data_IF_751164138105
#
_entry.id   IF_751164138105
#
_cell.length_a   1.000
_cell.length_b   1.000
_cell.length_c   1.000
_cell.angle_alpha   90.00
_cell.angle_beta   90.00
_cell.angle_gamma   90.00
#
_symmetry.space_group_name_H-M   'P 1'
#
loop_
_entity.id
_entity.type
_entity.pdbx_description
1 polymer ?
#
# COMPACT_ATOMS: atom_id res chain seq x y z
N UNK A 1 -35.97 9.33 3.04
CA UNK A 1 -34.95 9.51 1.22
C UNK A 1 -33.94 8.64 1.86
N UNK A 2 -33.54 7.70 0.48
CA UNK A 2 -32.82 6.72 0.24
C UNK A 2 -31.41 7.44 -0.12
N UNK A 3 -30.48 7.19 0.00
CA UNK A 3 -28.97 7.79 -0.27
C UNK A 3 -28.02 6.97 -0.60
N UNK A 4 -27.12 7.35 -1.82
CA UNK A 4 -26.11 6.51 -2.51
C UNK A 4 -24.80 6.94 -2.42
N UNK A 5 -23.68 6.91 -1.25
CA UNK A 5 -22.71 7.28 -1.76
C UNK A 5 -21.99 6.84 -2.75
N UNK A 6 -21.15 6.89 -3.87
CA UNK A 6 -20.31 6.52 -4.39
C UNK A 6 -19.31 6.97 -4.54
N UNK A 7 -17.99 5.82 -4.51
CA UNK A 7 -16.40 6.41 -5.02
C UNK A 7 -16.71 5.86 -6.93
N UNK A 8 -16.09 7.10 -7.19
CA UNK A 8 -15.59 7.45 -9.10
C UNK A 8 -14.46 7.01 -9.26
N UNK A 9 -13.30 6.25 -9.59
CA UNK A 9 -12.27 6.44 -9.94
C UNK A 9 -11.88 5.92 -11.84
N UNK A 10 -10.71 6.30 -12.02
CA UNK A 10 -10.47 6.23 -13.06
C UNK A 10 -9.94 7.75 -14.12
N UNK A 11 -9.48 8.72 -13.42
CA UNK A 11 -9.14 10.22 -14.19
C UNK A 11 -10.13 10.51 -15.42
N UNK A 12 -10.15 11.36 -15.82
CA UNK A 12 -10.68 12.18 -17.37
C UNK A 12 -10.88 11.28 -18.36
N UNK A 13 -10.22 10.44 -18.47
CA UNK A 13 -10.20 9.17 -19.82
C UNK A 13 -11.23 8.34 -19.07
N UNK A 14 -11.04 7.22 -17.96
CA UNK A 14 -11.42 6.76 -17.37
C UNK A 14 -13.53 7.11 -16.98
N UNK A 15 -13.38 8.46 -16.81
CA UNK A 15 -15.16 9.07 -16.62
C UNK A 15 -15.41 8.95 -17.74
N UNK A 16 -15.04 9.07 -18.87
CA UNK A 16 -15.47 9.17 -20.42
C UNK A 16 -15.44 8.13 -20.80
N UNK A 17 -14.74 7.54 -20.64
CA UNK A 17 -14.81 5.42 -21.47
C UNK A 17 -15.56 4.86 -20.76
N UNK A 18 -15.58 5.12 -19.11
CA UNK A 18 -16.25 3.96 -18.37
C UNK A 18 -15.06 3.50 -16.82
N UNK A 19 -15.74 4.29 -15.93
CA UNK A 19 -14.76 4.42 -14.74
C UNK A 19 -15.61 2.82 -13.60
N UNK A 20 -14.80 2.99 -12.59
CA UNK A 20 -14.26 1.81 -11.51
C UNK A 20 -15.50 2.82 -10.60
N UNK A 21 -16.57 1.77 -10.61
CA UNK A 21 -17.88 2.59 -9.71
C UNK A 21 -17.86 1.72 -8.26
N UNK A 22 -18.09 2.38 -7.21
CA UNK A 22 -18.04 1.62 -5.99
C UNK A 22 -19.32 2.43 -5.04
N UNK A 23 -20.73 2.21 -5.20
CA UNK A 23 -21.98 2.30 -4.83
C UNK A 23 -22.06 1.52 -3.30
N UNK A 24 -22.29 2.62 -2.12
CA UNK A 24 -22.86 1.91 -0.92
C UNK A 24 -23.90 3.04 -0.20
N UNK A 25 -24.69 2.50 0.65
CA UNK A 25 -25.68 3.36 1.31
C UNK A 25 -26.48 2.67 1.85
N UNK A 26 -27.96 3.12 1.14
CA UNK A 26 -29.13 2.33 1.31
C UNK A 26 -29.11 1.24 -0.05
N UNK A 27 -29.22 -0.04 0.29
CA UNK A 27 -29.44 -1.04 -0.17
C UNK A 27 -30.74 -0.74 -1.19
N UNK A 28 -32.27 -0.37 -0.71
CA UNK A 28 -32.82 -0.46 -1.41
C UNK A 28 -33.15 0.35 -2.54
N UNK A 29 -32.09 1.04 -2.50
CA UNK A 29 -31.61 2.06 -4.17
C UNK A 29 -31.13 1.41 -5.18
N UNK A 30 -30.20 0.30 -4.80
CA UNK A 30 -29.25 -0.39 -5.51
C UNK A 30 -30.07 -1.09 -6.88
N UNK A 31 -30.80 -1.70 -6.90
CA UNK A 31 -31.88 -2.09 -7.54
C UNK A 31 -32.56 -0.90 -8.60
N UNK A 32 -32.58 0.27 -8.62
CA UNK A 32 -32.80 1.46 -9.78
C UNK A 32 -31.70 1.88 -10.19
N UNK A 33 -30.46 2.19 -9.43
CA UNK A 33 -29.24 2.79 -10.26
C UNK A 33 -28.29 1.37 -11.14
N UNK A 34 -28.75 0.42 -10.50
CA UNK A 34 -27.70 -0.92 -10.96
C UNK A 34 -27.73 -0.85 -12.62
N UNK A 35 -28.63 -0.29 -13.32
CA UNK A 35 -28.63 -0.65 -15.16
C UNK A 35 -28.23 0.24 -15.47
N UNK A 36 -27.81 1.74 -14.56
CA UNK A 36 -27.15 2.89 -15.19
C UNK A 36 -25.75 2.99 -14.65
N UNK A 37 -25.69 1.82 -13.70
CA UNK A 37 -24.46 2.22 -13.00
C UNK A 37 -23.22 1.50 -13.77
N UNK A 38 -23.98 0.27 -13.92
CA UNK A 38 -23.18 -1.22 -15.28
C UNK A 38 -23.31 -0.67 -16.10
N UNK A 39 -24.09 -0.15 -16.67
CA UNK A 39 -23.87 0.40 -18.16
C UNK A 39 -22.73 1.55 -18.44
N UNK A 40 -22.60 2.15 -17.35
CA UNK A 40 -21.71 3.33 -18.12
C UNK A 40 -20.53 2.73 -17.17
N UNK A 41 -20.21 2.17 -16.24
CA UNK A 41 -18.54 1.77 -15.81
C UNK A 41 -17.66 0.63 -16.91
N UNK A 42 -16.42 0.58 -16.59
CA UNK A 42 -15.53 -0.34 -17.10
C UNK A 42 -16.36 -1.54 -17.14
N UNK A 43 -15.75 -2.62 -18.20
CA UNK A 43 -15.89 -3.86 -17.84
C UNK A 43 -14.92 -5.10 -18.39
N UNK A 44 -14.49 -5.63 -17.69
CA UNK A 44 -13.01 -6.38 -17.61
C UNK A 44 -13.52 -7.69 -19.24
N UNK A 45 -12.10 -8.09 -19.23
CA UNK A 45 -12.41 -8.85 -20.14
C UNK A 45 -13.25 -9.83 -21.05
N UNK A 46 -13.60 -10.34 -19.87
CA UNK A 46 -14.81 -11.57 -19.89
C UNK A 46 -16.59 -10.61 -19.77
N UNK A 47 -16.41 -9.29 -19.69
CA UNK A 47 -17.82 -8.57 -19.67
C UNK A 47 -18.06 -8.06 -18.48
N UNK A 48 -17.52 -8.58 -17.48
CA UNK A 48 -17.95 -7.94 -15.88
C UNK A 48 -17.70 -6.99 -15.85
N UNK A 49 -19.20 -6.23 -15.41
CA UNK A 49 -18.83 -4.54 -14.54
C UNK A 49 -18.13 -4.56 -13.84
N UNK A 50 -17.03 -3.57 -13.70
CA UNK A 50 -16.31 -3.14 -12.56
C UNK A 50 -17.01 -1.82 -11.69
N UNK A 51 -18.43 -2.43 -11.63
CA UNK A 51 -19.09 -1.78 -10.32
C UNK A 51 -20.44 -2.55 -9.92
N UNK A 52 -20.12 -3.13 -8.92
CA UNK A 52 -21.62 -3.65 -7.94
C UNK A 52 -21.32 -2.95 -6.36
N UNK A 53 -22.82 -3.59 -5.68
CA UNK A 53 -23.06 -3.00 -4.38
C UNK A 53 -21.59 -3.43 -3.59
N UNK A 54 -21.20 -2.66 -2.67
CA UNK A 54 -20.37 -2.42 -1.53
C UNK A 54 -20.56 -2.80 -0.50
N UNK A 55 -21.79 -2.04 -0.17
CA UNK A 55 -21.98 -2.51 1.61
C UNK A 55 -23.00 -1.00 1.57
N UNK A 56 -23.00 -0.98 3.40
CA UNK A 56 -24.18 0.26 3.60
C UNK A 56 -23.41 1.00 4.17
N UNK A 57 -24.48 2.26 4.32
CA UNK A 57 -23.98 3.90 4.82
C UNK A 57 -22.51 4.32 4.05
N UNK A 58 -21.22 4.74 4.56
CA UNK A 58 -20.81 5.00 3.58
C UNK A 58 -19.33 4.31 3.34
N UNK A 59 -19.58 2.61 2.86
CA UNK A 59 -18.92 1.77 2.35
C UNK A 59 -18.30 1.96 0.96
N UNK A 60 -18.77 2.61 0.25
CA UNK A 60 -18.77 2.81 -1.15
C UNK A 60 -17.37 4.13 -1.00
N UNK A 61 -17.51 5.03 -0.33
CA UNK A 61 -16.79 6.11 -0.18
C UNK A 61 -15.17 5.56 0.84
N UNK A 62 -15.97 4.32 1.80
CA UNK A 62 -14.79 4.35 2.16
C UNK A 62 -13.75 3.33 1.55
N UNK A 63 -14.49 2.36 0.98
CA UNK A 63 -13.46 1.58 -0.58
C UNK A 63 -12.77 2.66 -1.44
N UNK A 64 -13.30 3.54 -1.80
CA UNK A 64 -12.65 4.70 -2.21
C UNK A 64 -11.36 5.31 -1.84
N UNK A 65 -11.31 5.32 -0.68
CA UNK A 65 -10.54 5.92 0.04
C UNK A 65 -9.51 5.11 0.03
N UNK A 66 -9.49 3.59 0.61
CA UNK A 66 -8.79 2.74 0.69
C UNK A 66 -7.95 2.71 -1.12
N UNK A 67 -8.65 2.52 -1.70
CA UNK A 67 -8.07 2.35 -3.10
C UNK A 67 -7.06 3.42 -3.49
N UNK A 68 -7.15 4.99 -3.00
CA UNK A 68 -6.62 6.74 -3.42
C UNK A 68 -5.13 5.79 -2.36
N UNK A 69 -5.63 5.24 -1.09
CA UNK A 69 -4.21 4.85 -0.43
C UNK A 69 -3.28 3.90 -1.15
N UNK A 70 -3.74 2.92 -1.29
CA UNK A 70 -2.99 1.87 -2.62
C UNK A 70 -2.41 2.41 -3.74
N UNK A 71 -2.99 3.14 -4.33
CA UNK A 71 -2.73 4.13 -5.62
C UNK A 71 -1.20 5.07 -4.62
N UNK A 72 -1.21 5.44 -3.58
CA UNK A 72 -0.10 6.14 -3.02
C UNK A 72 0.69 5.17 -3.00
N UNK A 73 0.54 4.16 -2.29
CA UNK A 73 1.72 3.18 -2.16
C UNK A 73 2.49 2.51 -3.44
N UNK A 74 1.40 2.64 -4.50
CA UNK A 74 1.85 1.97 -5.55
C UNK A 74 2.98 3.08 -6.69
N UNK A 75 2.38 4.34 -6.60
CA UNK A 75 3.08 5.56 -6.96
C UNK A 75 4.39 5.59 -6.37
N UNK A 76 4.18 5.34 -5.03
CA UNK A 76 5.89 5.94 -4.24
C UNK A 76 6.89 4.77 -4.36
N UNK A 77 6.12 3.11 -4.05
CA UNK A 77 7.28 1.97 -4.87
C UNK A 77 7.92 2.14 -6.06
N UNK A 78 6.65 2.89 -7.48
CA UNK A 78 7.32 2.99 -8.42
C UNK A 78 8.47 3.93 -8.67
N UNK A 79 8.31 4.85 -8.17
CA UNK A 79 9.11 5.68 -7.85
C UNK A 79 10.89 5.64 -7.16
N UNK A 80 9.98 4.92 -6.07
CA UNK A 80 11.49 3.98 -5.50
C UNK A 80 12.61 3.17 -6.55
N UNK A 81 11.82 2.00 -7.31
CA UNK A 81 12.58 1.97 -7.96
C UNK A 81 13.32 2.42 -9.57
N UNK A 82 12.52 3.68 -9.93
CA UNK A 82 12.85 4.50 -10.33
C UNK A 82 14.32 5.34 -9.75
N UNK A 83 14.34 6.01 -8.67
CA UNK A 83 15.55 6.37 -7.50
C UNK A 83 16.13 5.52 -7.59
N UNK A 84 16.39 4.55 -7.51
CA UNK A 84 17.71 2.71 -7.32
C UNK A 84 18.14 3.34 -8.88
N UNK A 85 17.07 2.74 -9.71
CA UNK A 85 17.81 2.61 -11.20
C UNK A 85 18.49 4.01 -11.58
N UNK A 86 18.21 4.96 -10.99
CA UNK A 86 18.88 6.13 -11.67
C UNK A 86 20.16 6.72 -10.94
N UNK A 87 19.86 6.48 -9.64
CA UNK A 87 21.37 7.53 -8.90
C UNK A 87 22.21 6.01 -8.20
N UNK A 88 21.48 4.99 -8.62
CA UNK A 88 22.27 3.73 -7.95
C UNK A 88 23.11 3.23 -9.35
N UNK A 89 22.40 2.92 -10.06
CA UNK A 89 22.37 2.14 -11.57
C UNK A 89 23.09 3.59 -12.45
N UNK A 90 23.39 4.33 -12.22
CA UNK A 90 23.26 6.07 -13.27
C UNK A 90 22.78 5.32 -14.51
N UNK A 91 21.75 5.40 -14.69
CA UNK A 91 20.81 4.63 -15.50
C UNK A 91 20.08 6.32 -15.86
N UNK A 92 19.94 6.35 -17.96
CA UNK A 92 18.82 7.58 -18.05
C UNK A 92 17.44 7.37 -18.07
N UNK A 93 16.90 8.48 -18.20
CA UNK A 93 15.11 8.55 -17.94
C UNK A 93 14.88 7.77 -19.67
N UNK A 94 15.74 7.20 -20.47
CA UNK A 94 15.17 6.63 -21.34
C UNK A 94 15.45 5.17 -21.50
N UNK A 95 16.86 4.67 -20.93
CA UNK A 95 16.63 3.23 -20.24
C UNK A 95 15.73 3.05 -19.26
N UNK A 96 15.49 3.50 -18.49
CA UNK A 96 14.67 2.99 -17.35
C UNK A 96 12.63 3.20 -17.44
N UNK A 97 12.59 3.82 -19.04
CA UNK A 97 11.96 3.82 -19.54
C UNK A 97 11.25 2.66 -20.19
N UNK A 98 12.31 2.08 -21.06
CA UNK A 98 12.49 0.82 -21.89
C UNK A 98 12.37 -0.03 -20.61
N UNK A 99 13.03 -0.49 -19.39
CA UNK A 99 12.86 -1.29 -18.20
C UNK A 99 11.19 -1.45 -17.99
N UNK A 100 10.56 -0.12 -17.90
CA UNK A 100 9.51 -0.51 -16.93
C UNK A 100 8.18 -0.84 -18.30
N UNK A 101 8.84 -0.35 -19.65
CA UNK A 101 8.15 -1.16 -21.01
C UNK A 101 8.33 -2.55 -21.13
N UNK A 102 9.34 -3.04 -20.51
CA UNK A 102 9.32 -4.82 -20.02
C UNK A 102 8.60 -5.28 -19.28
N UNK A 103 9.09 -4.89 -18.11
CA UNK A 103 7.80 -4.65 -16.60
C UNK A 103 6.38 -5.01 -17.05
N UNK A 104 5.85 -3.87 -17.73
CA UNK A 104 4.40 -4.03 -18.34
C UNK A 104 4.30 -5.27 -18.75
N UNK A 105 4.81 -6.00 -19.53
CA UNK A 105 4.44 -7.57 -19.98
C UNK A 105 4.59 -8.53 -19.80
N UNK A 106 4.93 -8.54 -18.09
CA UNK A 106 4.59 -9.66 -16.84
C UNK A 106 3.47 -9.17 -15.85
N UNK A 107 4.05 -9.91 -14.61
CA UNK A 107 2.86 -9.97 -13.53
C UNK A 107 3.09 -8.10 -13.17
N UNK A 108 3.87 -7.45 -13.29
CA UNK A 108 3.43 -5.88 -12.97
C UNK A 108 2.91 -5.28 -14.04
N UNK A 109 2.18 -5.88 -15.05
CA UNK A 109 1.17 -5.57 -16.21
C UNK A 109 -0.01 -4.26 -14.95
N UNK A 110 0.02 -3.25 -15.53
CA UNK A 110 -0.88 -2.27 -14.61
C UNK A 110 -0.48 -0.76 -15.52
N UNK A 111 -1.64 -0.07 -15.21
CA UNK A 111 -2.03 1.23 -15.90
C UNK A 111 -0.91 2.26 -15.21
N UNK A 112 -0.46 2.32 -13.89
CA UNK A 112 1.06 3.02 -13.45
C UNK A 112 2.13 2.42 -14.03
N UNK A 113 2.19 1.34 -14.48
CA UNK A 113 3.44 0.93 -14.84
C UNK A 113 4.13 1.20 -16.57
N UNK A 114 3.05 1.05 -16.86
CA UNK A 114 2.53 1.36 -18.23
C UNK A 114 2.64 2.97 -18.36
N UNK A 115 2.48 3.94 -17.66
CA UNK A 115 1.99 5.27 -18.17
C UNK A 115 4.00 5.48 -17.40
N UNK A 116 4.13 5.30 -16.59
CA UNK A 116 5.68 5.13 -16.32
C UNK A 116 6.78 5.28 -17.24
N UNK A 117 6.41 4.29 -17.86
CA UNK A 117 7.53 3.94 -19.06
C UNK A 117 6.98 4.96 -20.18
N UNK A 118 5.71 5.18 -20.23
CA UNK A 118 5.99 6.26 -21.62
C UNK A 118 5.88 7.69 -20.77
N UNK A 119 5.74 8.30 -19.77
CA UNK A 119 6.49 9.34 -19.17
C UNK A 119 8.30 9.66 -18.94
N UNK A 120 8.81 8.07 -18.80
CA UNK A 120 10.03 8.52 -18.99
C UNK A 120 10.73 8.59 -19.99
N UNK A 121 9.90 7.82 -21.47
CA UNK A 121 10.36 8.26 -22.65
C UNK A 121 9.90 9.80 -23.18
N UNK A 122 9.33 10.77 -22.49
CA UNK A 122 8.79 11.51 -23.46
C UNK A 122 9.54 12.72 -23.50
N UNK A 123 9.88 13.20 -24.34
CA UNK A 123 10.52 14.29 -24.15
C UNK A 123 10.10 15.82 -24.47
N UNK A 124 10.54 16.86 -23.83
CA UNK A 124 10.06 18.26 -23.64
C UNK A 124 10.87 19.15 -25.17
N UNK A 125 9.92 20.07 -25.98
CA UNK A 125 10.76 20.87 -26.84
C UNK A 125 11.73 21.19 -27.07
N UNK A 126 13.39 20.85 -25.77
CA UNK A 126 14.50 20.91 -26.38
C UNK A 126 15.01 19.51 -26.49
N UNK A 127 14.21 18.41 -26.94
CA UNK A 127 14.93 16.92 -27.07
C UNK A 127 15.07 16.37 -25.26
N UNK A 128 14.56 16.78 -24.25
CA UNK A 128 15.26 16.33 -22.99
C UNK A 128 14.56 15.85 -22.50
N UNK A 129 14.72 14.55 -21.46
CA UNK A 129 13.40 14.36 -20.86
C UNK A 129 12.48 15.16 -20.22
N UNK A 130 11.51 15.12 -20.07
CA UNK A 130 10.83 16.34 -19.45
C UNK A 130 10.39 15.47 -17.76
N UNK A 131 10.45 14.43 -17.49
CA UNK A 131 10.89 14.20 -15.87
C UNK A 131 12.01 14.64 -15.18
N UNK A 132 12.65 15.21 -15.54
CA UNK A 132 14.09 15.50 -15.35
C UNK A 132 13.93 17.11 -15.22
N UNK A 133 13.04 17.89 -15.63
CA UNK A 133 12.75 19.44 -15.57
C UNK A 133 11.51 19.76 -14.19
N UNK A 134 10.79 18.21 -13.86
CA UNK A 134 9.53 18.46 -12.69
C UNK A 134 10.56 19.01 -11.60
N UNK A 135 9.35 19.39 -10.87
CA UNK A 135 9.87 19.65 -9.75
C UNK A 135 9.33 18.69 -8.67
N UNK A 136 10.24 18.58 -7.95
CA UNK A 136 10.36 17.04 -7.37
C UNK A 136 9.39 17.75 -5.66
N UNK A 137 7.85 17.89 -5.88
CA UNK A 137 6.93 18.42 -4.72
C UNK A 137 5.85 17.88 -5.34
N UNK A 138 5.55 16.72 -4.62
CA UNK A 138 3.75 16.01 -5.04
C UNK A 138 3.44 16.66 -3.60
N UNK A 139 2.42 17.05 -4.95
CA UNK A 139 0.63 18.04 -4.26
C UNK A 139 0.00 15.93 -3.59
N UNK A 140 -0.96 16.16 -2.79
CA UNK A 140 -1.82 15.72 -2.37
C UNK A 140 -3.29 16.17 -2.28
N UNK A 141 -4.53 15.96 -2.47
CA UNK A 141 -5.70 16.22 -2.26
C UNK A 141 -6.12 15.68 -0.82
N UNK A 142 -5.74 15.27 0.08
CA UNK A 142 -5.90 14.36 0.70
C UNK A 142 -6.51 12.79 1.30
N UNK A 143 -6.93 12.18 0.48
CA UNK A 143 -7.44 10.69 0.61
C UNK A 143 -6.34 9.99 0.96
N UNK A 144 -4.89 10.20 0.44
CA UNK A 144 -4.16 8.96 1.05
C UNK A 144 -3.93 9.34 2.07
N UNK A 145 -4.38 10.59 2.57
CA UNK A 145 -3.58 10.88 4.46
C UNK A 145 -4.97 10.66 5.18
N UNK A 146 -6.19 10.07 4.67
CA UNK A 146 -7.56 9.92 4.93
C UNK A 146 -7.43 8.14 5.40
N UNK A 147 -6.72 7.46 4.71
CA UNK A 147 -6.47 6.20 5.26
C UNK A 147 -5.56 5.90 5.87
N UNK A 148 -4.52 6.73 6.04
CA UNK A 148 -3.19 6.66 7.02
C UNK A 148 -4.26 6.93 8.88
N UNK A 149 -4.72 7.90 8.11
CA UNK A 149 -5.71 8.29 9.75
C UNK A 149 -6.94 7.18 10.06
N UNK A 150 -7.42 6.80 9.21
CA UNK A 150 -8.49 5.77 9.61
C UNK A 150 -7.37 4.37 9.94
N UNK A 151 -6.51 4.03 9.52
CA UNK A 151 -5.72 3.03 9.61
C UNK A 151 -5.30 3.10 11.11
N UNK A 152 -4.84 4.29 11.59
CA UNK A 152 -4.59 4.72 13.00
C UNK A 152 -5.24 4.53 14.12
N UNK A 153 -7.24 5.25 13.62
CA UNK A 153 -8.18 4.60 14.12
C UNK A 153 -8.28 3.29 14.37
N UNK A 154 -8.56 3.02 13.14
CA UNK A 154 -8.97 1.23 13.44
C UNK A 154 -7.72 0.47 14.27
N UNK A 155 -6.54 0.05 14.43
CA UNK A 155 -5.42 0.08 15.05
C UNK A 155 -4.98 -0.91 13.90
N UNK A 156 -4.74 -0.58 12.81
CA UNK A 156 -4.10 -1.22 11.99
C UNK A 156 -2.92 -0.82 11.10
N UNK A 157 -1.94 -1.60 11.17
CA UNK A 157 -0.22 -1.25 10.67
C UNK A 157 -0.37 -1.10 9.11
N UNK A 158 -0.55 0.50 8.76
CA UNK A 158 -1.10 0.57 7.58
C UNK A 158 0.73 1.28 7.21
N UNK A 159 1.66 0.35 6.94
CA UNK A 159 2.96 1.08 7.33
C UNK A 159 3.19 1.78 5.79
N UNK A 160 3.05 0.95 4.71
CA UNK A 160 3.21 1.19 3.80
C UNK A 160 3.15 2.47 2.85
N UNK A 161 1.82 2.62 2.74
CA UNK A 161 0.75 3.76 2.45
C UNK A 161 1.22 4.61 3.61
N UNK A 162 1.34 4.59 4.93
CA UNK A 162 1.63 5.91 5.97
C UNK A 162 3.01 6.28 4.95
N UNK A 163 4.05 5.57 4.90
CA UNK A 163 5.47 6.30 4.78
C UNK A 163 5.26 6.42 2.75
N UNK A 164 4.62 6.00 2.11
CA UNK A 164 3.74 6.54 0.68
C UNK A 164 2.99 8.33 1.17
N UNK A 165 2.22 8.55 1.90
CA UNK A 165 1.84 9.81 2.19
C UNK A 165 3.14 10.48 2.87
N UNK A 166 3.97 10.26 3.92
CA UNK A 166 4.99 11.19 4.46
C UNK A 166 5.91 11.03 3.21
N UNK A 167 6.40 10.64 2.84
CA UNK A 167 7.15 10.97 1.14
C UNK A 167 6.77 11.96 0.55
N UNK A 168 5.34 11.79 0.11
CA UNK A 168 5.09 13.74 -0.49
C UNK A 168 5.07 14.59 0.50
N UNK A 169 5.12 14.36 1.76
CA UNK A 169 5.36 15.80 2.89
C UNK A 169 6.78 16.03 3.09
N UNK A 170 7.31 15.08 2.77
CA UNK A 170 9.25 15.20 2.87
C UNK A 170 9.44 15.80 1.24
N UNK A 171 9.19 15.65 0.33
CA UNK A 171 9.08 15.93 -1.06
C UNK A 171 8.46 17.87 -0.96
N UNK A 172 7.62 17.70 -0.03
CA UNK A 172 7.31 19.55 -0.24
C UNK A 172 8.08 20.12 0.37
N UNK A 173 8.83 19.70 1.38
CA UNK A 173 10.12 20.51 2.48
C UNK A 173 11.05 20.83 1.18
N UNK A 174 10.68 21.39 0.06
CA UNK A 174 11.91 21.49 -0.97
C UNK A 174 13.10 22.00 -0.54
N UNK A 175 13.11 23.29 -0.29
CA UNK A 175 14.09 24.35 0.33
C UNK A 175 14.85 24.04 1.27
N UNK A 176 14.14 23.13 2.42
CA UNK A 176 15.19 22.35 3.53
C UNK A 176 15.91 21.36 3.00
N UNK A 177 15.46 20.33 2.30
CA UNK A 177 16.29 19.53 1.88
C UNK A 177 17.25 19.62 0.69
N UNK A 178 17.08 21.24 0.29
CA UNK A 178 18.58 21.78 -0.72
C UNK A 178 19.17 22.65 0.43
N UNK A 179 19.22 22.78 0.88
CA UNK A 179 20.02 23.32 2.32
C UNK A 179 20.30 21.95 3.26
N UNK A 180 19.60 21.27 3.78
CA UNK A 180 20.21 20.25 3.92
C UNK A 180 21.65 19.09 3.61
N UNK A 181 21.74 18.73 1.80
CA UNK A 181 22.28 18.23 0.83
C UNK A 181 23.26 19.50 1.07
N UNK A 182 23.22 20.98 0.94
CA UNK A 182 24.76 21.23 1.26
C UNK A 182 25.51 20.80 2.49
N UNK A 183 25.16 20.44 3.66
CA UNK A 183 25.63 20.10 4.82
C UNK A 183 26.03 18.73 4.62
N UNK A 184 24.85 18.03 4.52
CA UNK A 184 25.22 16.33 4.59
C UNK A 184 25.39 16.33 3.36
N UNK A 185 26.73 15.81 2.81
CA UNK A 185 27.62 15.24 1.15
C UNK A 185 27.64 14.00 1.63
N UNK A 186 26.61 13.50 0.40
CA UNK A 186 26.32 11.55 0.44
C UNK A 186 27.57 11.12 -0.54
N UNK A 187 28.53 10.40 0.01
CA UNK A 187 29.47 9.74 -0.63
C UNK A 187 28.58 8.79 -1.64
N UNK A 188 29.14 8.99 -3.09
CA UNK A 188 28.47 8.50 -4.06
C UNK A 188 29.34 7.12 -4.44
N UNK A 189 29.28 5.99 -3.81
CA UNK A 189 29.52 4.47 -4.09
C UNK A 189 28.71 4.09 -5.68
N UNK A 190 29.72 3.54 -6.29
CA UNK A 190 29.64 3.18 -7.57
C UNK A 190 28.89 1.54 -7.60
N UNK A 191 27.68 1.22 -8.06
CA UNK A 191 27.34 0.27 -8.23
C UNK A 191 28.62 -0.71 -9.09
N UNK A 192 29.13 -1.78 -7.87
CA UNK A 192 30.24 -2.62 -9.01
C UNK A 192 29.52 -4.35 -9.10
N UNK A 193 28.09 -4.38 -9.16
CA UNK A 193 27.46 -5.86 -9.75
C UNK A 193 26.76 -5.67 -10.72
N UNK A 194 26.30 -6.72 -11.41
CA UNK A 194 25.72 -7.26 -12.48
C UNK A 194 24.35 -6.35 -12.54
N UNK A 195 24.37 -5.29 -13.42
CA UNK A 195 22.91 -4.38 -13.31
C UNK A 195 21.81 -5.14 -13.67
N UNK A 196 21.85 -5.66 -15.23
CA UNK A 196 20.84 -6.66 -15.49
C UNK A 196 20.30 -7.32 -14.27
N UNK A 197 20.83 -8.47 -13.54
CA UNK A 197 20.42 -8.79 -12.51
C UNK A 197 19.90 -8.45 -11.26
N UNK A 198 20.80 -7.26 -11.19
CA UNK A 198 20.03 -6.33 -10.29
C UNK A 198 18.84 -5.29 -10.39
N UNK A 199 18.56 -5.70 -11.85
CA UNK A 199 17.01 -4.65 -12.26
C UNK A 199 16.13 -5.63 -12.23
N UNK A 200 16.40 -6.83 -11.91
CA UNK A 200 15.35 -7.87 -12.15
C UNK A 200 14.90 -8.04 -10.42
N UNK A 201 16.55 -7.79 -9.81
CA UNK A 201 15.79 -8.00 -8.04
C UNK A 201 15.02 -6.67 -7.97
N UNK A 202 15.26 -5.25 -8.35
CA UNK A 202 14.24 -4.63 -8.08
C UNK A 202 12.73 -4.32 -8.66
N UNK A 203 12.51 -5.46 -10.12
CA UNK A 203 11.17 -5.81 -10.12
C UNK A 203 10.45 -6.42 -9.19
N UNK A 204 11.53 -7.73 -8.73
CA UNK A 204 10.55 -8.68 -7.91
C UNK A 204 10.58 -7.97 -6.70
N UNK A 205 11.28 -7.00 -6.15
CA UNK A 205 11.04 -6.42 -5.29
C UNK A 205 9.84 -5.21 -4.89
N UNK A 206 9.89 -4.53 -6.49
CA UNK A 206 8.57 -4.06 -6.49
C UNK A 206 7.05 -4.86 -6.52
N UNK A 207 7.58 -6.02 -7.15
CA UNK A 207 6.18 -6.67 -6.84
C UNK A 207 6.36 -7.29 -5.52
N UNK A 208 6.61 -7.87 -4.84
CA UNK A 208 6.75 -8.32 -3.45
C UNK A 208 6.15 -6.77 -2.70
N UNK A 209 6.49 -5.93 -2.54
CA UNK A 209 6.30 -4.79 -1.66
C UNK A 209 4.64 -4.24 -1.94
N UNK A 210 4.49 -4.01 -3.36
CA UNK A 210 2.76 -3.94 -3.78
C UNK A 210 2.21 -5.24 -3.31
N UNK A 211 2.40 -6.74 -3.44
CA UNK A 211 1.61 -7.71 -2.46
C UNK A 211 1.22 -6.84 -1.16
N UNK A 212 2.37 -6.55 -0.64
CA UNK A 212 1.93 -5.84 1.02
C UNK A 212 1.22 -4.79 1.12
N UNK A 213 1.42 -3.61 0.24
CA UNK A 213 0.12 -2.38 0.28
C UNK A 213 -0.76 -2.89 0.36
N UNK A 214 -1.53 -4.19 -0.55
CA UNK A 214 -2.54 -4.91 -0.78
C UNK A 214 -3.32 -5.62 0.15
N UNK A 215 -1.77 -6.39 0.70
CA UNK A 215 -2.34 -7.34 2.01
C UNK A 215 -2.91 -6.13 3.00
N UNK A 216 -2.24 -4.90 3.93
CA UNK A 216 -2.44 -3.67 4.30
C UNK A 216 -3.93 -3.26 4.44
N UNK A 217 -4.08 -2.99 3.11
CA UNK A 217 -5.31 -2.27 2.46
C UNK A 217 -6.85 -3.15 2.73
N UNK A 218 -6.67 -4.19 2.11
CA UNK A 218 -7.47 -5.22 2.60
C UNK A 218 -7.59 -5.90 4.07
N UNK A 219 -6.49 -5.59 4.85
CA UNK A 219 -6.50 -6.07 6.65
C UNK A 219 -7.24 -4.37 6.87
N UNK A 220 -7.29 -3.38 6.48
CA UNK A 220 -8.08 -2.38 6.70
C UNK A 220 -9.49 -2.35 6.65
N UNK A 221 -9.65 -2.25 5.31
CA UNK A 221 -11.55 -2.90 5.06
C UNK A 221 -11.87 -4.00 6.24
N UNK A 222 -10.92 -5.10 5.98
CA UNK A 222 -11.34 -5.83 7.40
C UNK A 222 -11.74 -5.28 9.17
N UNK A 223 -10.94 -4.54 9.11
CA UNK A 223 -11.12 -3.74 10.61
C UNK A 223 -12.39 -2.95 10.50
N UNK A 224 -11.89 -2.29 9.32
CA UNK A 224 -13.53 -1.31 9.25
C UNK A 224 -14.86 -1.65 9.06
N UNK A 225 -14.40 -2.98 8.28
CA UNK A 225 -16.06 -3.65 8.04
C UNK A 225 -16.20 -4.20 9.24
N UNK A 226 -15.81 -4.84 10.31
CA UNK A 226 -16.30 -5.09 11.62
C UNK A 226 -16.32 -4.07 12.67
N UNK A 227 -15.64 -2.78 12.16
CA UNK A 227 -16.45 -1.65 13.05
C UNK A 227 -17.88 -0.71 12.90
N UNK A 228 -17.77 -0.89 11.41
CA UNK A 228 -19.45 -0.21 11.37
C UNK A 228 -20.21 -0.85 10.71
N UNK A 229 -20.32 -2.51 10.87
CA UNK A 229 -20.78 -3.57 10.82
C UNK A 229 -21.12 -3.63 9.16
N UNK A 230 -20.73 -3.57 8.17
CA UNK A 230 -20.39 -3.68 7.37
C UNK A 230 -20.30 -4.95 6.21
N UNK A 231 -21.07 -5.30 5.40
CA UNK A 231 -20.60 -6.32 4.86
C UNK A 231 -20.07 -6.19 3.04
N UNK A 232 -18.74 -6.15 3.37
CA UNK A 232 -17.88 -6.09 2.66
C UNK A 232 -17.37 -7.40 1.84
N UNK A 233 -17.66 -7.52 0.43
CA UNK A 233 -17.30 -8.29 -0.70
C UNK A 233 -16.06 -8.00 -1.12
N UNK A 234 -14.98 -8.79 -0.15
CA UNK A 234 -13.47 -8.05 -0.79
C UNK A 234 -13.64 -8.67 -2.16
N UNK A 235 -13.71 -9.70 -2.96
CA UNK A 235 -13.43 -10.53 -4.05
C UNK A 235 -14.16 -9.53 -5.39
N UNK A 236 -15.25 -9.16 -4.98
CA UNK A 236 -16.29 -8.20 -5.29
C UNK A 236 -15.46 -6.46 -5.72
N UNK A 237 -14.77 -6.10 -4.43
CA UNK A 237 -14.00 -5.28 -3.99
C UNK A 237 -12.74 -5.01 -5.38
N UNK A 238 -12.16 -6.50 -5.69
CA UNK A 238 -10.77 -6.55 -6.00
C UNK A 238 -11.38 -6.61 -7.62
N UNK A 239 -12.66 -6.98 -8.10
CA UNK A 239 -13.47 -7.26 -9.37
C UNK A 239 -14.08 -5.69 -9.61
N UNK A 240 -14.14 -4.89 -8.80
CA UNK A 240 -14.57 -3.14 -9.21
C UNK A 240 -12.97 -2.56 -9.49
N UNK A 241 -12.13 -2.97 -8.59
CA UNK A 241 -10.39 -2.03 -9.20
C UNK A 241 -9.80 -2.73 -10.72
N UNK A 242 -10.30 -4.19 -10.81
CA UNK A 242 -9.69 -4.53 -12.42
C UNK A 242 -9.34 -4.00 -13.33
N UNK A 243 -10.66 -3.03 -13.41
CA UNK A 243 -10.81 -2.01 -14.52
C UNK A 243 -11.39 -0.53 -14.38
N UNK A 244 -11.09 0.23 -15.30
CA UNK A 244 -11.65 1.80 -15.07
C UNK A 244 -10.61 2.51 -14.22
N UNK A 245 -10.59 2.23 -13.07
CA UNK A 245 -9.56 2.62 -11.92
C UNK A 245 -8.24 3.00 -11.82
N UNK A 246 -7.45 3.61 -11.28
CA UNK A 246 -6.03 3.97 -11.68
C UNK A 246 -5.13 2.73 -11.33
N UNK A 247 -5.35 2.09 -10.37
CA UNK A 247 -4.68 0.93 -9.70
C UNK A 247 -4.99 -0.35 -10.58
N UNK A 248 -5.78 -0.39 -11.52
CA UNK A 248 -5.76 -1.25 -12.33
C UNK A 248 -4.84 -1.92 -13.12
N UNK A 249 -4.82 -3.83 -12.64
CA UNK A 249 -3.59 -4.79 -13.15
C UNK A 249 -4.10 -5.88 -13.00
N UNK A 250 -3.59 -7.04 -13.77
CA UNK A 250 -3.70 -8.15 -13.56
C UNK A 250 -3.76 -9.06 -12.49
N UNK A 251 -2.79 -8.44 -11.62
CA UNK A 251 -2.34 -8.98 -9.97
C UNK A 251 -4.44 -8.59 -9.49
N UNK A 252 -4.96 -7.56 -9.54
CA UNK A 252 -6.22 -7.90 -8.99
C UNK A 252 -7.27 -9.17 -9.30
N UNK A 253 -6.64 -9.80 -10.28
CA UNK A 253 -7.35 -11.17 -10.65
C UNK A 253 -6.82 -11.62 -9.90
N UNK A 254 -5.33 -11.99 -9.35
CA UNK A 254 -5.03 -13.12 -8.20
C UNK A 254 -5.95 -12.88 -6.68
N UNK A 255 -5.99 -11.25 -6.85
CA UNK A 255 -6.78 -11.23 -5.41
C UNK A 255 -8.19 -11.77 -5.39
N UNK A 256 -9.01 -11.38 -6.71
CA UNK A 256 -10.17 -12.54 -6.95
C UNK A 256 -10.42 -13.65 -6.55
N UNK A 257 -9.25 -14.34 -7.36
CA UNK A 257 -9.29 -15.29 -6.98
C UNK A 257 -9.05 -16.15 -5.69
N UNK A 258 -8.38 -15.53 -4.98
CA UNK A 258 -8.37 -15.68 -3.79
C UNK A 258 -9.12 -15.94 -2.54
N UNK A 259 -9.92 -14.85 -2.75
CA UNK A 259 -11.25 -14.46 -1.93
C UNK A 259 -12.61 -15.58 -2.55
N UNK A 260 -12.28 -15.50 -3.97
CA UNK A 260 -13.48 -16.28 -4.31
C UNK A 260 -12.91 -17.81 -3.76
N UNK A 261 -12.00 -18.32 -3.70
CA UNK A 261 -11.83 -19.72 -2.98
C UNK A 261 -11.85 -19.98 -1.30
N UNK A 262 -11.84 -18.26 -0.64
CA UNK A 262 -11.78 -18.41 0.73
C UNK A 262 -12.28 -16.75 1.09
N UNK A 263 -13.51 -16.58 1.19
CA UNK A 263 -14.05 -15.44 1.26
C UNK A 263 -13.67 -14.78 2.76
N UNK A 264 -13.33 -15.99 3.71
CA UNK A 264 -12.97 -15.92 5.22
C UNK A 264 -11.45 -15.54 5.27
N UNK A 265 -11.12 -15.09 4.08
CA UNK A 265 -9.10 -14.60 4.57
C UNK A 265 -9.37 -13.96 5.26
N UNK A 266 -8.02 -14.18 6.32
CA UNK A 266 -7.89 -13.15 7.04
C UNK A 266 -7.23 -12.06 6.28
N UNK A 267 -5.73 -12.52 6.13
CA UNK A 267 -5.07 -11.95 5.49
C UNK A 267 -4.50 -12.41 3.87
N UNK A 268 -4.45 -11.95 2.59
CA UNK A 268 -3.88 -12.18 1.14
C UNK A 268 -2.61 -13.34 1.45
N UNK A 269 -1.62 -12.61 2.45
CA UNK A 269 -0.50 -13.83 2.43
C UNK A 269 -0.68 -15.16 2.54
N UNK A 270 -1.67 -15.42 3.40
CA UNK A 270 -2.16 -17.08 3.83
C UNK A 270 -2.97 -17.56 2.87
N UNK A 271 -2.76 -17.06 1.57
CA UNK A 271 -3.46 -17.61 0.44
C UNK A 271 -2.46 -18.14 -0.14
N UNK A 272 -2.07 -19.54 -0.78
CA UNK A 272 -1.30 -20.43 -1.64
C UNK A 272 -0.25 -19.81 -2.71
N UNK A 273 -1.62 -18.77 -3.84
CA UNK A 273 -0.46 -18.00 -4.53
C UNK A 273 0.59 -17.76 -3.81
N UNK A 274 -0.02 -16.08 -2.90
CA UNK A 274 0.49 -15.37 -2.21
C UNK A 274 1.63 -15.66 -1.49
N UNK A 275 1.51 -16.52 -0.69
CA UNK A 275 2.62 -17.40 0.24
C UNK A 275 3.26 -17.48 -0.98
N UNK A 276 3.45 -18.57 -1.92
CA UNK A 276 4.27 -19.22 -2.95
C UNK A 276 5.21 -18.36 -3.41
N UNK A 277 4.56 -17.20 -4.10
CA UNK A 277 5.04 -15.91 -4.81
C UNK A 277 5.86 -14.85 -3.73
N UNK A 278 5.29 -14.49 -2.97
CA UNK A 278 6.27 -13.99 -2.06
C UNK A 278 7.84 -14.63 -1.43
N UNK A 279 7.43 -15.72 -1.05
CA UNK A 279 8.74 -16.89 -0.78
C UNK A 279 9.54 -16.79 -1.69
N UNK A 280 9.29 -16.85 -3.05
CA UNK A 280 10.38 -16.45 -4.28
C UNK A 280 10.59 -15.25 -4.45
N UNK A 281 10.23 -14.10 -4.14
CA UNK A 281 10.73 -12.93 -4.36
C UNK A 281 11.41 -12.42 -3.21
N UNK A 282 11.36 -12.98 -1.95
CA UNK A 282 12.20 -12.53 -0.83
C UNK A 282 13.48 -12.40 -1.00
N UNK A 283 14.35 -13.22 -1.76
CA UNK A 283 15.75 -13.07 -1.70
C UNK A 283 15.75 -11.62 -2.58
N UNK A 284 15.45 -11.30 -3.63
CA UNK A 284 15.83 -10.32 -4.67
C UNK A 284 15.22 -9.34 -3.88
N UNK A 285 14.12 -8.98 -2.99
CA UNK A 285 13.43 -7.78 -2.46
C UNK A 285 14.66 -7.33 -1.35
N UNK A 286 15.24 -8.31 -0.16
CA UNK A 286 16.31 -8.17 0.83
C UNK A 286 17.61 -7.77 0.18
N UNK A 287 17.73 -8.23 -0.59
CA UNK A 287 18.95 -7.64 -1.54
C UNK A 287 18.93 -5.92 -2.40
N UNK A 288 17.55 -5.70 -2.84
CA UNK A 288 16.97 -4.25 -3.12
C UNK A 288 17.01 -3.31 -2.22
N UNK A 289 16.54 -3.92 -0.97
CA UNK A 289 16.28 -3.55 0.55
C UNK A 289 18.02 -3.02 1.32
N UNK A 290 18.98 -4.00 1.40
CA UNK A 290 20.21 -3.82 1.88
C UNK A 290 20.88 -3.02 0.98
N UNK A 291 20.92 -2.93 -0.13
CA UNK A 291 21.30 -2.01 -1.26
C UNK A 291 21.27 -0.45 -1.01
N UNK A 292 19.40 -0.35 -0.96
CA UNK A 292 18.78 1.21 -0.61
C UNK A 292 19.85 1.29 0.28
N UNK A 293 19.98 0.67 1.14
CA UNK A 293 20.57 1.07 2.77
C UNK A 293 22.04 1.80 2.66
N UNK A 294 23.17 0.64 1.88
CA UNK A 294 24.23 0.89 2.06
C UNK A 294 24.48 2.28 0.81
N UNK A 295 23.74 2.08 -0.24
CA UNK A 295 24.01 3.50 -1.05
C UNK A 295 23.30 4.56 -0.60
N UNK A 296 22.49 4.60 0.72
CA UNK A 296 21.88 5.84 0.73
C UNK A 296 21.12 6.18 -0.27
N UNK A 297 20.26 5.50 -0.44
CA UNK A 297 18.94 6.02 -1.49
C UNK A 297 17.76 5.74 -0.62
N UNK A 298 17.18 6.73 -0.37
CA UNK A 298 15.45 6.69 0.29
C UNK A 298 14.39 5.70 -0.24
N UNK A 299 14.05 4.53 0.10
CA UNK A 299 13.29 3.64 -0.17
C UNK A 299 12.16 2.85 1.07
N UNK A 300 11.82 3.93 1.84
CA UNK A 300 10.68 4.51 2.49
C UNK A 300 9.83 3.12 2.59
N UNK A 301 8.95 2.97 1.28
CA UNK A 301 7.59 1.84 1.22
C UNK A 301 8.17 0.77 1.02
N UNK A 302 9.16 0.33 0.31
CA UNK A 302 10.14 -1.01 0.36
C UNK A 302 10.28 -1.68 1.41
N UNK A 303 10.93 -0.22 2.42
CA UNK A 303 11.80 -1.15 3.72
C UNK A 303 10.87 -1.13 4.56
N UNK A 304 9.71 -0.26 4.77
CA UNK A 304 8.43 -0.49 5.97
C UNK A 304 7.59 -1.89 4.92
N UNK A 305 7.38 -2.32 3.80
CA UNK A 305 6.95 -3.72 3.43
C UNK A 305 7.39 -4.33 3.86
N UNK A 306 8.98 -4.41 3.91
CA UNK A 306 9.56 -5.90 4.69
C UNK A 306 9.59 -6.13 6.07
N UNK A 307 9.52 -4.33 6.55
CA UNK A 307 9.64 -4.48 8.30
C UNK A 307 7.85 -5.51 8.43
N UNK A 308 6.91 -4.57 7.88
CA UNK A 308 5.85 -5.36 8.14
C UNK A 308 6.20 -6.77 8.23
N UNK A 309 5.95 -7.37 6.53
CA UNK A 309 6.34 -8.94 6.05
C UNK A 309 6.80 -9.70 7.64
N UNK A 310 7.89 -9.00 7.77
CA UNK A 310 8.59 -10.14 9.04
C UNK A 310 8.20 -9.61 9.94
N UNK A 311 7.35 -8.55 10.72
CA UNK A 311 6.62 -8.46 11.43
C UNK A 311 5.94 -9.63 11.86
N UNK A 312 4.86 -9.42 10.59
CA UNK A 312 3.86 -9.92 10.74
C UNK A 312 3.99 -11.73 10.76
N UNK A 313 5.39 -11.96 10.18
CA UNK A 313 5.35 -13.47 9.95
C UNK A 313 6.21 -14.36 11.11
N UNK A 314 6.34 -13.35 12.22
CA UNK A 314 7.32 -13.52 13.43
C UNK A 314 6.00 -14.09 14.54
N UNK A 315 6.13 -15.30 14.81
CA UNK A 315 5.55 -16.36 16.33
C UNK A 315 5.71 -15.23 17.28
N UNK A 316 7.05 -14.66 18.25
CA UNK A 316 7.32 -13.61 18.71
C UNK A 316 8.25 -12.29 18.06
N UNK A 317 7.61 -11.06 18.65
CA UNK A 317 7.79 -9.73 18.53
C UNK A 317 7.83 -9.05 20.10
N UNK A 318 9.72 -8.22 20.06
CA UNK A 318 9.85 -7.57 21.33
C UNK A 318 8.73 -6.78 21.91
N UNK A 319 7.66 -6.48 21.73
CA UNK A 319 6.33 -6.09 22.55
C UNK A 319 6.58 -6.78 23.81
N UNK A 320 7.14 -7.84 24.33
CA UNK A 320 7.09 -8.36 25.62
C UNK A 320 7.77 -7.63 26.38
N UNK A 321 8.98 -6.58 25.90
CA UNK A 321 9.59 -6.02 26.43
C UNK A 321 8.76 -4.03 26.78
N UNK A 322 8.39 -3.96 25.24
CA UNK A 322 7.82 -3.33 25.48
C UNK A 322 6.48 -2.99 26.94
N UNK A 323 5.78 -4.51 26.79
CA UNK A 323 4.76 -4.63 27.83
C UNK A 323 5.26 -4.51 29.44
N UNK A 324 6.62 -5.17 29.44
CA UNK A 324 7.72 -4.64 30.83
C UNK A 324 7.67 -3.63 31.02
N UNK A 325 8.11 -2.57 30.45
CA UNK A 325 8.59 -1.38 30.54
C UNK A 325 7.26 -0.58 30.46
N UNK A 326 5.84 0.07 30.20
CA UNK A 326 5.08 -0.09 30.73
C UNK A 326 4.49 -0.67 31.99
N UNK A 327 4.69 -1.53 32.51
CA UNK A 327 3.71 -2.09 33.94
C UNK A 327 5.43 -1.67 34.66
N UNK A 328 6.12 -1.90 34.43
CA UNK A 328 7.26 -1.16 35.73
C UNK A 328 7.25 0.55 35.99
N UNK A 329 7.20 1.73 34.74
CA UNK A 329 7.14 2.89 35.07
C UNK A 329 5.55 3.24 35.27
N UNK A 330 4.30 2.70 35.09
CA UNK A 330 2.97 2.75 35.05
C UNK A 330 2.19 1.96 35.55
N UNK A 331 2.61 1.11 35.94
CA UNK A 331 1.63 -0.07 36.45
C UNK A 331 0.58 -0.66 35.17
N UNK A 332 0.72 -0.45 34.09
CA UNK A 332 0.05 -0.63 33.20
C UNK A 332 -0.50 -2.14 32.37
N UNK A 333 -0.46 -3.53 33.58
CA UNK A 333 -0.52 -4.48 33.46
C UNK A 333 0.02 -5.37 32.23
N UNK A 334 0.12 -6.65 32.48
CA UNK A 334 0.89 -7.28 31.25
C UNK A 334 0.00 -8.73 31.27
N UNK A 335 -0.17 -9.25 30.15
CA UNK A 335 -0.73 -10.72 29.81
C UNK A 335 0.50 -11.98 29.97
N UNK A 336 0.17 -13.08 30.14
CA UNK A 336 1.36 -13.72 30.49
C UNK A 336 1.32 -15.39 29.07
N UNK A 337 2.19 -16.13 28.90
CA UNK A 337 2.17 -16.68 27.80
C UNK A 337 1.76 -18.55 28.41
N UNK A 338 1.98 -18.29 29.36
CA UNK A 338 1.57 -19.42 30.75
C UNK A 338 0.03 -19.17 30.88
N UNK A 339 -0.66 -18.96 30.89
CA UNK A 339 -1.98 -18.05 31.97
C UNK A 339 -2.69 -18.25 30.45
N UNK A 340 -4.36 -17.92 30.94
CA UNK A 340 -5.18 -17.36 29.92
C UNK A 340 -4.92 -16.08 29.40
N UNK A 341 -5.20 -16.22 27.89
CA UNK A 341 -5.64 -15.15 27.61
C UNK A 341 -6.83 -13.60 28.55
N UNK A 342 -6.67 -12.64 28.54
CA UNK A 342 -7.58 -12.06 29.42
C UNK A 342 -7.24 -11.92 30.68
N UNK A 343 -6.01 -12.95 30.87
CA UNK A 343 -5.43 -12.57 32.55
C UNK A 343 -4.12 -11.67 32.53
N UNK A 344 -4.65 -10.93 33.15
CA UNK A 344 -3.45 -9.53 33.42
C UNK A 344 -3.06 -9.52 34.78
N UNK A 345 -1.31 -8.94 34.57
CA UNK A 345 -0.59 -9.40 35.59
C UNK A 345 0.51 -7.69 35.74
N UNK A 346 0.10 -7.75 36.83
CA UNK A 346 1.24 -6.51 37.75
C UNK A 346 2.52 -6.92 38.14
N UNK A 347 3.34 -6.84 37.99
CA UNK A 347 4.76 -6.86 38.66
C UNK A 347 5.50 -5.65 39.17
N UNK A 348 5.72 -5.83 40.72
CA UNK A 348 6.12 -5.16 41.79
C UNK A 348 7.99 -4.75 41.22
N UNK A 349 8.09 -4.34 40.04
CA UNK A 349 9.52 -4.19 39.32
C UNK A 349 10.30 -3.95 40.40
N UNK A 350 10.26 -2.56 41.07
CA UNK A 350 11.19 -1.65 42.04
C UNK A 350 11.18 -2.63 43.60
N UNK A 351 10.56 -2.95 44.16
CA UNK A 351 10.73 -3.89 45.40
C UNK A 351 9.98 -2.97 46.36
N UNK A 352 9.87 -1.71 45.90
CA UNK A 352 8.94 -0.87 46.45
C UNK A 352 7.74 0.08 46.09
N UNK A 353 7.44 -0.49 45.34
CA UNK A 353 6.10 -0.54 44.47
C UNK A 353 4.98 -0.80 45.18
N UNK A 354 3.53 -0.27 45.37
CA UNK A 354 2.53 -1.51 46.18
C UNK A 354 1.48 -2.42 44.96
N UNK A 355 1.07 -2.83 45.03
CA UNK A 355 -0.56 -3.53 44.40
C UNK A 355 -1.21 -2.84 43.46
N UNK A 356 -0.93 -1.56 43.53
CA UNK A 356 -1.45 -0.93 42.67
C UNK A 356 -1.48 -0.30 41.11
N UNK A 357 -2.32 -1.26 40.58
CA UNK A 357 -2.43 -1.10 39.11
C UNK A 357 -3.44 -0.13 38.52
N UNK A 358 -2.92 0.42 37.07
CA UNK A 358 -3.73 1.49 36.23
C UNK A 358 -4.96 0.69 35.89
N UNK A 359 -5.87 0.61 35.96
CA UNK A 359 -7.42 -0.79 35.99
C UNK A 359 -7.97 0.01 34.71
N UNK A 360 -7.47 1.11 34.26
CA UNK A 360 -8.16 1.32 33.03
C UNK A 360 -7.83 1.20 31.72
N UNK A 361 -8.56 0.13 30.86
CA UNK A 361 -8.17 0.01 28.87
C UNK A 361 -9.49 -0.14 28.43
N UNK A 362 -10.45 0.44 28.33
CA UNK A 362 -11.40 0.17 27.41
C UNK A 362 -9.86 -0.08 25.39
N UNK A 363 -10.28 -1.02 24.81
CA UNK A 363 -9.42 -1.28 24.07
C UNK A 363 -9.96 -0.71 22.93
#
# INVERSE_FOLDING_TARGET
MRYIGTGVSGGEEGALKGPSMMPGGSNSAWAEVKPIFQAICAKVEDGSPCCEWVGENGAGHFVKMVHNGIEYGDMQLICEAYHIMRDMLNMSAYEIGLVFKEWNKGELDSYLIEITGEILLYKDVDGKPIVDKILDTAGQKGTGKWTGITALDEGVPLTLIGEAVFSRFLSAMKNERVEAAKVFKKAKAEFTGNKEAFIEDIRKALYAAKIISYCQGYSLMAAASKTYGWNLNYGGIALMWRGGCIIRSVFLGKIKDAFDKNPALTNLLLDPYFKETIEALLPAWRNVAQAAILYAIPAPALLSGLSYFDGYTSEFLPANLLQAQRDYFGAHTYERLDKKRGEFFHTNWTGEGGTTSASTYNA
#
